data_IF_429709854802
#
_entry.id   IF_429709854802
#
_cell.length_a   1.000
_cell.length_b   1.000
_cell.length_c   1.000
_cell.angle_alpha   90.00
_cell.angle_beta   90.00
_cell.angle_gamma   90.00
#
_symmetry.space_group_name_H-M   'P 1'
#
loop_
_entity.id
_entity.type
_entity.pdbx_description
1 polymer ?
#
# COMPACT_ATOMS: atom_id res chain seq x y z
N UNK A 1 -0.29 -30.56 22.70
CA UNK A 1 -1.06 -30.28 21.39
C UNK A 1 -1.14 -28.96 21.11
N UNK A 2 -1.29 -27.61 21.65
CA UNK A 2 -1.28 -26.74 21.15
C UNK A 2 0.06 -25.85 20.32
N UNK A 3 1.05 -26.93 20.70
CA UNK A 3 2.35 -26.48 19.90
C UNK A 3 2.14 -26.98 18.62
N UNK A 4 1.56 -28.20 18.24
CA UNK A 4 1.70 -28.68 16.77
C UNK A 4 0.54 -28.25 15.49
N UNK A 5 -0.17 -27.01 15.98
CA UNK A 5 -1.32 -26.51 15.54
C UNK A 5 -0.06 -24.83 14.99
N UNK A 6 0.76 -24.53 15.70
CA UNK A 6 1.58 -23.21 15.65
C UNK A 6 2.75 -23.73 14.51
N UNK A 7 3.12 -24.90 14.30
CA UNK A 7 4.05 -25.12 13.41
C UNK A 7 3.41 -25.48 12.05
N UNK A 8 2.49 -25.02 12.06
CA UNK A 8 1.19 -24.88 10.36
C UNK A 8 1.49 -23.74 9.86
N UNK A 9 1.31 -22.41 11.03
CA UNK A 9 1.39 -21.39 10.29
C UNK A 9 2.43 -21.42 9.25
N UNK A 10 2.23 -21.46 8.23
CA UNK A 10 3.19 -21.01 7.08
C UNK A 10 3.23 -19.33 7.16
N UNK A 11 4.28 -19.37 7.20
CA UNK A 11 4.81 -17.66 7.28
C UNK A 11 4.58 -17.53 6.03
N UNK A 12 3.68 -16.78 5.46
CA UNK A 12 3.27 -16.41 4.49
C UNK A 12 3.44 -14.57 5.06
N UNK A 13 4.99 -14.42 3.95
CA UNK A 13 5.03 -12.87 4.00
C UNK A 13 3.79 -12.31 3.96
N UNK A 14 3.97 -11.35 4.74
CA UNK A 14 3.07 -9.96 4.27
C UNK A 14 2.79 -9.59 2.95
N UNK A 15 3.49 -9.59 2.20
CA UNK A 15 4.05 -8.90 1.21
C UNK A 15 3.19 -10.54 0.05
N UNK A 16 3.28 -11.75 0.53
CA UNK A 16 2.86 -12.82 -0.29
C UNK A 16 1.21 -13.00 -0.04
N UNK A 17 1.00 -12.67 1.30
CA UNK A 17 -0.59 -12.94 1.70
C UNK A 17 -0.99 -11.69 0.88
N UNK A 18 -1.05 -10.38 0.75
CA UNK A 18 -1.13 -9.27 0.13
C UNK A 18 -1.29 -9.84 -1.56
N UNK A 19 -0.04 -10.01 -1.89
CA UNK A 19 -0.27 -10.38 -3.77
C UNK A 19 -1.18 -11.52 -3.57
N UNK A 20 -1.77 -12.21 -3.22
CA UNK A 20 -2.60 -14.15 -3.33
C UNK A 20 -4.20 -12.85 -2.75
N UNK A 21 -3.97 -11.63 -2.15
CA UNK A 21 -5.24 -11.16 -2.04
C UNK A 21 -5.49 -10.01 -1.98
N UNK A 22 -5.22 -9.74 -3.58
CA UNK A 22 -5.49 -8.25 -4.11
C UNK A 22 -6.70 -7.53 -3.94
N UNK A 23 -7.90 -8.10 -3.66
CA UNK A 23 -9.19 -7.60 -3.28
C UNK A 23 -8.91 -7.10 -1.93
N UNK A 24 -8.54 -7.84 -0.96
CA UNK A 24 -8.79 -7.43 0.49
C UNK A 24 -8.02 -5.83 0.59
N UNK A 25 -7.21 -5.34 -0.12
CA UNK A 25 -6.22 -3.87 -0.31
C UNK A 25 -7.16 -2.86 -1.11
N UNK A 26 -8.48 -3.62 -1.44
CA UNK A 26 -9.21 -2.17 -2.42
C UNK A 26 -8.66 -2.09 -4.00
N UNK A 27 -8.08 -3.13 -4.17
CA UNK A 27 -7.04 -3.17 -5.81
C UNK A 27 -8.10 -3.88 -6.86
N UNK A 28 -9.50 -3.93 -6.53
CA UNK A 28 -10.50 -4.40 -7.14
C UNK A 28 -11.18 -3.21 -8.39
N UNK A 29 -11.25 -2.21 -8.35
CA UNK A 29 -11.18 -1.48 -9.09
C UNK A 29 -9.69 -0.55 -9.86
N UNK A 30 -8.98 -0.39 -10.45
CA UNK A 30 -7.87 0.22 -11.39
C UNK A 30 -7.92 1.87 -10.51
N UNK A 31 -8.23 2.55 -10.67
CA UNK A 31 -9.31 4.08 -10.85
C UNK A 31 -9.35 4.07 -9.21
N UNK A 32 -10.16 3.52 -8.64
CA UNK A 32 -10.05 3.78 -6.89
C UNK A 32 -8.79 3.15 -6.37
N UNK A 33 -7.82 1.98 -6.84
CA UNK A 33 -6.75 1.81 -6.63
C UNK A 33 -5.71 2.92 -6.54
N UNK A 34 -5.52 3.71 -7.70
CA UNK A 34 -4.58 4.68 -8.20
C UNK A 34 -5.13 5.96 -7.13
N UNK A 35 -6.69 5.94 -7.30
CA UNK A 35 -6.70 7.52 -6.11
C UNK A 35 -6.26 6.92 -4.74
N UNK A 36 -6.67 5.90 -4.25
CA UNK A 36 -6.08 5.50 -3.19
C UNK A 36 -4.98 5.82 -2.86
N UNK A 37 -4.15 4.99 -3.45
CA UNK A 37 -2.77 5.16 -3.82
C UNK A 37 -1.93 6.40 -3.97
N UNK A 38 -2.55 7.77 -4.55
CA UNK A 38 -2.05 8.37 -4.49
C UNK A 38 -2.64 9.71 -3.26
N UNK A 39 -4.27 9.76 -3.05
CA UNK A 39 -4.02 9.73 -1.22
C UNK A 39 -3.18 9.54 -0.06
N UNK A 40 -2.93 8.55 -0.07
CA UNK A 40 -2.24 7.57 0.98
C UNK A 40 -0.82 8.39 1.17
N UNK A 41 -0.27 8.27 -0.71
CA UNK A 41 1.29 9.01 -0.41
C UNK A 41 1.17 10.10 -0.01
N UNK A 42 0.53 10.99 -0.33
CA UNK A 42 0.12 12.83 -0.38
C UNK A 42 0.00 12.99 1.30
N UNK A 43 -0.42 12.20 1.92
CA UNK A 43 -1.21 12.40 3.13
C UNK A 43 0.10 11.92 4.04
N UNK A 44 0.69 10.90 3.53
CA UNK A 44 2.05 10.77 4.29
C UNK A 44 2.89 11.43 4.27
N UNK A 45 3.30 12.18 2.92
CA UNK A 45 4.34 13.17 2.72
C UNK A 45 3.66 14.73 3.36
N UNK A 46 2.57 14.88 3.86
CA UNK A 46 2.28 16.39 4.65
C UNK A 46 2.38 15.89 6.04
N UNK A 47 1.81 14.86 6.85
CA UNK A 47 2.39 14.36 7.95
C UNK A 47 3.56 14.24 8.66
N UNK A 48 4.45 14.13 7.52
CA UNK A 48 6.03 14.09 7.31
C UNK A 48 6.78 15.48 7.49
N UNK A 49 5.83 16.43 6.63
CA UNK A 49 6.20 18.38 6.50
C UNK A 49 5.65 18.17 7.94
N UNK A 50 4.23 18.28 8.41
CA UNK A 50 4.08 18.91 9.40
C UNK A 50 5.20 18.18 10.60
N UNK A 51 5.17 17.54 10.98
CA UNK A 51 5.90 17.26 12.18
C UNK A 51 7.09 17.50 12.13
N UNK A 52 8.14 18.01 10.89
CA UNK A 52 9.50 18.72 10.47
C UNK A 52 9.35 20.25 10.21
N UNK A 53 8.26 20.75 10.59
CA UNK A 53 7.96 21.97 9.99
C UNK A 53 8.31 22.57 9.14
N UNK A 54 8.48 22.31 7.84
CA UNK A 54 8.85 22.20 6.82
C UNK A 54 7.71 22.53 5.89
N UNK A 55 7.88 23.73 4.97
CA UNK A 55 6.63 23.66 3.63
C UNK A 55 6.58 22.96 2.76
N UNK A 56 5.72 22.49 3.01
CA UNK A 56 5.62 20.90 2.23
C UNK A 56 5.75 21.71 0.32
N UNK A 57 6.35 21.22 -0.49
CA UNK A 57 6.34 20.97 -2.30
C UNK A 57 6.53 19.73 -2.28
N UNK A 58 5.02 19.34 -3.01
CA UNK A 58 4.86 17.80 -3.57
C UNK A 58 4.33 17.86 -4.80
N UNK A 59 4.99 17.60 -5.51
CA UNK A 59 4.55 17.03 -7.06
C UNK A 59 4.30 15.63 -7.25
N UNK A 60 2.91 15.37 -7.70
CA UNK A 60 2.68 14.14 -8.06
C UNK A 60 2.61 14.23 -9.29
N UNK A 61 3.26 13.20 -10.18
CA UNK A 61 3.14 12.59 -11.65
C UNK A 61 2.97 11.16 -11.72
N UNK A 62 1.83 11.09 -12.33
CA UNK A 62 1.33 9.63 -12.71
C UNK A 62 1.48 9.44 -14.29
N UNK A 63 2.49 8.01 -14.57
CA UNK A 63 2.73 8.27 -15.99
C UNK A 63 2.59 6.91 -16.11
N UNK A 64 2.01 6.50 -17.57
CA UNK A 64 1.55 4.90 -18.07
C UNK A 64 2.79 4.02 -18.36
N UNK A 65 3.27 3.16 -17.38
CA UNK A 65 4.19 1.97 -18.08
C UNK A 65 3.57 1.02 -18.76
N UNK A 66 3.70 1.41 -20.24
CA UNK A 66 3.96 0.47 -20.82
C UNK A 66 2.29 0.67 -21.50
N UNK A 67 2.28 0.29 -22.89
CA UNK A 67 0.97 -0.08 -23.89
C UNK A 67 0.35 -1.58 -24.02
N UNK A 68 -0.76 -1.39 -23.67
CA UNK A 68 -1.95 -2.44 -23.57
C UNK A 68 -1.72 -3.53 -22.56
#
# INVERSE_FOLDING_TARGET
MASLLAAKQREISVSEFFAKNRHLLGFDNPSKALLTTVKEAVDNALDACEDAGVLPEILVRIVQEGED
#
